data_IF_310368122714
#
_entry.id   IF_310368122714
#
_cell.length_a   1.000
_cell.length_b   1.000
_cell.length_c   1.000
_cell.angle_alpha   90.00
_cell.angle_beta   90.00
_cell.angle_gamma   90.00
#
_symmetry.space_group_name_H-M   'P 1'
#
loop_
_entity.id
_entity.type
_entity.pdbx_description
1 polymer ?
#
# COMPACT_ATOMS: atom_id res chain seq x y z
N UNK A 1 11.94 11.04 -6.58
CA UNK A 1 12.36 10.12 -6.01
C UNK A 1 11.63 10.25 -3.73
N UNK A 2 11.83 11.01 -3.39
CA UNK A 2 10.50 11.28 -2.41
C UNK A 2 9.46 10.70 -2.40
N UNK A 3 8.74 11.32 -2.93
CA UNK A 3 7.49 10.38 -3.49
C UNK A 3 7.25 9.08 -3.45
N UNK A 4 7.93 8.68 -4.40
CA UNK A 4 8.29 7.01 -4.30
C UNK A 4 8.96 6.46 -3.18
N UNK A 5 9.73 6.86 -2.46
CA UNK A 5 9.89 6.47 -1.11
C UNK A 5 8.55 6.44 0.08
N UNK A 6 8.41 7.19 -0.40
CA UNK A 6 7.27 7.56 1.15
C UNK A 6 5.56 6.14 0.56
N UNK A 7 5.20 6.32 -1.45
CA UNK A 7 4.62 4.99 -1.08
C UNK A 7 5.29 3.42 -1.22
N UNK A 8 6.54 3.17 -1.36
CA UNK A 8 6.87 2.26 -1.48
C UNK A 8 6.89 1.37 0.03
N UNK A 9 6.80 2.33 1.09
CA UNK A 9 6.65 2.05 2.64
C UNK A 9 5.42 1.73 2.87
N UNK A 10 4.09 2.45 2.31
CA UNK A 10 2.64 2.28 2.44
C UNK A 10 2.33 0.83 2.86
N UNK A 11 2.58 -0.40 1.83
CA UNK A 11 2.52 -1.69 2.45
C UNK A 11 2.84 -1.93 4.06
N UNK A 12 4.54 -1.86 3.93
CA UNK A 12 4.82 -2.40 5.04
C UNK A 12 4.01 -1.57 6.35
N UNK A 13 4.22 -0.59 6.34
CA UNK A 13 3.12 0.18 7.21
C UNK A 13 1.83 -0.30 7.78
N UNK A 14 1.02 -0.47 6.32
CA UNK A 14 -0.22 -1.46 6.67
C UNK A 14 -0.31 -2.82 7.32
N UNK A 15 1.11 -3.35 6.78
CA UNK A 15 0.90 -4.83 7.66
C UNK A 15 1.30 -4.21 9.40
N UNK A 16 2.43 -3.65 9.50
CA UNK A 16 2.41 -3.11 10.76
C UNK A 16 1.41 -2.71 11.65
N UNK A 17 0.32 -1.42 11.13
CA UNK A 17 -0.86 -1.14 11.64
C UNK A 17 -1.99 -2.58 11.99
N UNK A 18 -1.87 -3.55 10.80
CA UNK A 18 -2.39 -4.99 11.28
C UNK A 18 -1.96 -5.38 12.41
N UNK A 19 -0.49 -5.51 12.38
CA UNK A 19 -0.03 -6.21 13.89
C UNK A 19 -0.34 -5.35 15.18
N UNK A 20 -0.31 -4.70 15.24
CA UNK A 20 -0.87 -3.56 16.23
C UNK A 20 -2.16 -3.36 16.65
N UNK A 21 -3.21 -3.63 15.85
CA UNK A 21 -4.48 -3.59 16.13
C UNK A 21 -4.53 -5.18 16.40
N UNK A 22 -4.20 -6.37 16.04
CA UNK A 22 -4.71 -7.32 16.51
C UNK A 22 -4.06 -7.82 17.57
N UNK A 23 -2.75 -7.32 18.27
CA UNK A 23 -1.73 -7.39 19.24
C UNK A 23 -1.29 -8.92 19.06
N UNK A 24 -1.11 -9.42 17.68
CA UNK A 24 -0.04 -10.34 17.36
C UNK A 24 1.29 -9.89 17.68
N UNK A 25 1.97 -11.64 18.36
CA UNK A 25 3.10 -11.37 18.81
C UNK A 25 4.25 -11.64 18.13
N UNK A 26 4.04 -11.90 16.64
CA UNK A 26 4.87 -12.73 15.49
C UNK A 26 5.59 -11.52 15.02
N UNK A 27 6.72 -10.75 15.18
CA UNK A 27 7.69 -9.27 15.26
C UNK A 27 7.94 -9.75 13.79
N UNK A 28 7.99 -10.58 13.51
CA UNK A 28 9.20 -10.97 12.46
C UNK A 28 8.02 -10.61 10.94
N UNK A 29 6.93 -10.62 11.22
CA UNK A 29 6.04 -10.15 9.85
C UNK A 29 6.54 -8.90 9.41
N UNK A 30 6.20 -7.81 10.14
CA UNK A 30 6.36 -6.54 9.91
C UNK A 30 7.78 -6.47 9.65
N UNK A 31 8.51 -6.48 9.93
CA UNK A 31 9.90 -6.25 10.38
C UNK A 31 10.17 -7.02 8.73
N UNK A 32 10.21 -8.29 7.84
CA UNK A 32 10.24 -8.66 6.36
C UNK A 32 9.70 -7.77 5.28
N UNK A 33 8.28 -7.14 5.91
CA UNK A 33 7.69 -5.91 5.46
C UNK A 33 8.50 -4.99 4.72
N UNK A 34 9.29 -4.31 6.23
CA UNK A 34 10.47 -3.11 6.22
C UNK A 34 11.74 -3.49 5.64
N UNK A 35 12.24 -4.85 5.69
CA UNK A 35 13.56 -4.94 4.63
C UNK A 35 13.23 -5.76 3.63
N UNK A 36 12.20 -5.80 2.92
CA UNK A 36 12.08 -5.19 1.79
C UNK A 36 11.53 -3.98 1.11
N UNK A 37 11.13 -3.61 1.79
CA UNK A 37 10.82 -1.56 1.19
C UNK A 37 12.19 -1.73 1.43
N UNK A 38 13.28 -1.32 2.64
CA UNK A 38 14.75 -0.72 2.40
C UNK A 38 15.18 -1.19 1.17
N UNK A 39 15.18 -2.52 0.77
CA UNK A 39 15.68 -3.16 -0.56
C UNK A 39 15.16 -2.07 -1.94
N UNK A 40 14.31 -1.76 -2.12
CA UNK A 40 13.47 -0.44 -3.18
C UNK A 40 14.06 0.50 -2.91
N UNK A 41 13.80 1.14 -1.95
CA UNK A 41 13.84 2.40 -1.03
C UNK A 41 15.43 2.77 -1.15
N UNK A 42 16.51 1.79 -1.13
CA UNK A 42 17.72 1.78 -1.53
C UNK A 42 17.89 1.97 -3.17
N UNK A 43 17.45 1.31 -3.59
CA UNK A 43 17.25 1.32 -4.98
C UNK A 43 16.93 2.48 -5.43
N UNK A 44 15.46 3.20 -5.34
CA UNK A 44 15.16 4.85 -5.93
C UNK A 44 15.85 5.61 -5.41
N UNK A 45 16.79 5.71 -4.28
CA UNK A 45 17.72 6.95 -3.39
C UNK A 45 18.79 6.66 -4.53
N UNK A 46 19.56 5.24 -4.74
CA UNK A 46 21.28 5.24 -5.35
C UNK A 46 20.91 5.33 -6.59
N UNK A 47 19.90 4.63 -7.23
CA UNK A 47 19.49 4.55 -8.82
C UNK A 47 19.35 6.28 -9.56
N UNK A 48 19.86 6.63 -10.00
CA UNK A 48 19.96 8.34 -10.65
C UNK A 48 18.89 8.09 -11.74
N UNK A 49 18.82 6.78 -12.52
CA UNK A 49 17.86 7.00 -13.44
C UNK A 49 16.77 5.93 -12.92
N UNK A 50 16.51 6.00 -11.52
CA UNK A 50 15.13 4.74 -11.06
C UNK A 50 13.96 5.10 -11.39
N UNK A 51 14.04 6.45 -11.43
CA UNK A 51 12.65 7.68 -11.25
C UNK A 51 12.73 8.23 -12.10
N UNK A 52 12.01 8.08 -13.84
CA UNK A 52 11.59 9.40 -14.62
C UNK A 52 10.53 9.95 -14.20
N UNK A 53 10.44 11.48 -14.85
CA UNK A 53 9.48 12.25 -14.66
C UNK A 53 8.82 11.68 -16.11
N UNK A 54 7.60 10.87 -16.43
CA UNK A 54 7.13 11.07 -17.36
C UNK A 54 6.04 12.25 -17.79
N UNK A 55 5.22 11.49 -18.63
CA UNK A 55 4.10 12.88 -18.91
C UNK A 55 3.58 13.60 -17.89
N UNK A 56 3.54 15.18 -18.61
CA UNK A 56 2.42 15.95 -17.54
C UNK A 56 1.25 16.23 -18.27
N UNK A 57 0.56 15.88 -16.93
CA UNK A 57 -0.93 16.20 -17.46
C UNK A 57 -1.30 16.88 -16.53
N UNK A 58 -1.60 18.34 -16.87
CA UNK A 58 -2.34 19.08 -16.35
C UNK A 58 -1.89 19.42 -15.37
N UNK A 59 -2.20 19.20 -14.06
CA UNK A 59 -1.76 19.81 -12.75
C UNK A 59 -1.00 18.70 -12.11
N UNK A 60 -0.49 17.95 -12.79
CA UNK A 60 0.40 16.37 -11.93
C UNK A 60 1.17 15.93 -13.23
N UNK A 61 2.37 15.65 -12.36
CA UNK A 61 3.67 14.46 -13.29
C UNK A 61 3.44 13.27 -12.77
N UNK A 62 3.19 12.49 -14.01
CA UNK A 62 3.41 10.91 -13.90
C UNK A 62 5.20 10.41 -13.96
N UNK A 63 5.43 9.70 -12.50
CA UNK A 63 6.57 9.57 -12.65
C UNK A 63 6.42 7.87 -12.86
N UNK A 64 7.09 7.78 -13.63
CA UNK A 64 7.70 6.40 -14.72
C UNK A 64 8.90 5.20 -13.33
N UNK A 65 8.61 4.74 -13.66
CA UNK A 65 9.60 2.89 -13.38
C UNK A 65 10.38 2.90 -14.41
N UNK A 66 11.45 2.33 -14.69
CA UNK A 66 12.40 1.45 -15.33
C UNK A 66 11.31 0.54 -15.52
N UNK A 67 10.98 0.02 -17.14
CA UNK A 67 10.10 -0.28 -17.62
C UNK A 67 10.56 -2.43 -17.26
N UNK A 68 11.67 -2.14 -17.23
CA UNK A 68 12.53 -3.80 -16.44
C UNK A 68 12.62 -3.84 -14.83
N UNK A 69 12.45 -3.13 -14.21
CA UNK A 69 12.28 -3.13 -12.91
C UNK A 69 10.81 -3.09 -12.17
N UNK A 70 9.86 -2.64 -13.49
CA UNK A 70 8.51 -2.50 -12.92
C UNK A 70 7.53 -3.62 -12.56
N UNK A 71 8.06 -4.61 -13.15
CA UNK A 71 7.00 -5.88 -12.81
C UNK A 71 7.69 -6.49 -11.14
N UNK A 72 8.89 -6.17 -11.29
CA UNK A 72 9.30 -7.16 -9.91
C UNK A 72 9.21 -5.66 -8.71
N UNK A 73 8.64 -4.14 -8.34
CA UNK A 73 8.25 -3.14 -7.75
C UNK A 73 6.80 -3.50 -7.82
N UNK A 74 6.13 -3.88 -8.49
CA UNK A 74 4.42 -4.51 -8.75
C UNK A 74 4.47 -5.31 -7.93
N UNK A 75 5.33 -6.58 -8.11
CA UNK A 75 5.38 -7.60 -7.93
C UNK A 75 5.30 -7.45 -5.70
N UNK A 76 6.01 -7.02 -5.52
CA UNK A 76 6.38 -6.22 -3.90
C UNK A 76 5.25 -5.82 -3.62
N UNK A 77 4.86 -4.41 -4.52
CA UNK A 77 3.66 -3.66 -3.85
C UNK A 77 2.41 -4.12 -3.84
N UNK A 78 1.66 -5.10 -4.93
CA UNK A 78 0.57 -5.65 -4.71
C UNK A 78 0.79 -6.97 -4.12
N UNK A 79 1.84 -7.63 -3.73
CA UNK A 79 2.03 -9.00 -3.04
C UNK A 79 2.17 -8.40 -1.30
N UNK A 80 2.81 -7.21 -1.21
CA UNK A 80 2.36 -6.99 0.03
C UNK A 80 0.93 -6.24 0.71
N UNK A 81 0.49 -5.51 -0.46
CA UNK A 81 -1.32 -5.02 -0.55
C UNK A 81 -2.11 -6.36 -0.15
N UNK A 82 -2.10 -7.53 -0.56
CA UNK A 82 -2.81 -8.92 -0.88
C UNK A 82 -2.36 -9.74 0.66
N UNK A 83 -0.64 -9.77 0.74
CA UNK A 83 -0.36 -10.23 1.86
C UNK A 83 -1.04 -9.26 3.38
N UNK A 84 -1.50 -8.06 3.37
CA UNK A 84 -1.93 -6.90 4.76
C UNK A 84 -3.55 -7.51 4.39
N UNK A 85 -4.19 -7.87 3.09
CA UNK A 85 -5.91 -8.18 3.68
C UNK A 85 -5.64 -9.49 4.24
N UNK A 86 -5.06 -10.25 3.75
CA UNK A 86 -4.67 -11.88 4.83
C UNK A 86 -4.69 -12.39 5.51
N UNK A 87 -3.64 -11.30 5.91
CA UNK A 87 -2.93 -11.26 7.43
C UNK A 87 -4.44 -10.79 8.40
N UNK A 88 -4.83 -9.32 7.91
CA UNK A 88 -6.07 -8.89 8.70
C UNK A 88 -7.61 -9.79 8.66
N UNK A 89 -7.84 -10.46 7.74
CA UNK A 89 -8.64 -11.27 7.85
C UNK A 89 -8.42 -12.69 8.38
N UNK A 90 -7.15 -13.33 8.87
CA UNK A 90 -6.93 -14.25 9.94
C UNK A 90 -6.79 -13.87 10.85
N UNK A 91 -6.47 -12.49 11.41
CA UNK A 91 -6.32 -11.72 12.49
C UNK A 91 -8.10 -11.39 13.26
N UNK A 92 -8.70 -11.03 12.20
CA UNK A 92 -10.63 -10.79 12.24
C UNK A 92 -10.91 -11.87 13.07
N UNK A 93 -10.72 -12.97 12.54
CA UNK A 93 -11.15 -14.71 13.32
C UNK A 93 -10.77 -14.68 14.54
N UNK A 94 -9.77 -14.36 15.14
CA UNK A 94 -9.77 -14.27 16.42
C UNK A 94 -9.83 -13.19 17.50
N UNK A 95 -10.42 -11.74 16.81
CA UNK A 95 -10.54 -10.95 17.64
C UNK A 95 -11.34 -10.82 17.84
N UNK A 96 -11.70 -9.90 19.14
CA UNK A 96 -12.53 -9.50 19.90
C UNK A 96 -13.50 -8.37 18.90
N UNK A 97 -14.75 -8.06 19.30
CA UNK A 97 -15.73 -7.57 18.08
C UNK A 97 -14.97 -5.98 17.70
N UNK A 98 -14.13 -5.21 18.53
CA UNK A 98 -14.00 -3.96 18.01
C UNK A 98 -12.98 -3.77 16.94
N UNK A 99 -11.95 -4.71 17.60
CA UNK A 99 -10.83 -4.86 16.97
C UNK A 99 -11.02 -6.19 15.47
N UNK A 100 -12.50 -6.70 15.75
CA UNK A 100 -12.55 -7.19 14.36
C UNK A 100 -13.21 -6.37 13.27
N UNK A 101 -13.86 -5.59 14.31
CA UNK A 101 -14.41 -4.46 13.29
C UNK A 101 -13.77 -3.62 12.67
N UNK A 102 -12.79 -3.06 13.23
CA UNK A 102 -11.46 -2.35 12.42
C UNK A 102 -10.61 -2.83 11.38
N UNK A 103 -10.73 -4.22 11.74
CA UNK A 103 -9.62 -4.88 11.00
C UNK A 103 -10.63 -5.09 9.79
N UNK A 104 -11.56 -5.53 9.90
CA UNK A 104 -12.45 -5.28 8.56
C UNK A 104 -12.91 -4.30 8.16
N UNK A 105 -13.02 -3.09 8.41
CA UNK A 105 -12.89 -1.89 8.33
C UNK A 105 -11.25 -1.57 7.44
N UNK A 106 -10.37 -1.94 7.96
CA UNK A 106 -9.19 -1.49 7.03
C UNK A 106 -8.92 -2.35 5.74
N UNK A 107 -9.58 -3.83 5.56
CA UNK A 107 -9.59 -4.61 4.70
C UNK A 107 -10.51 -4.06 3.54
N UNK A 108 -11.61 -4.05 3.66
CA UNK A 108 -12.28 -2.64 2.87
C UNK A 108 -11.49 -1.33 2.24
N UNK A 109 -11.16 -0.48 3.33
CA UNK A 109 -9.86 0.28 2.59
C UNK A 109 -9.19 0.09 2.06
N UNK A 110 -8.28 -1.43 1.79
CA UNK A 110 -7.69 -1.59 0.77
C UNK A 110 -8.33 -1.86 -0.78
N UNK A 111 -9.07 -2.75 -0.61
CA UNK A 111 -9.89 -2.95 -1.64
C UNK A 111 -10.44 -1.53 -2.48
N UNK A 112 -10.74 -0.93 -1.53
CA UNK A 112 -11.34 0.64 -2.49
C UNK A 112 -10.58 1.35 -2.60
N UNK A 113 -8.95 1.35 -2.40
CA UNK A 113 -7.74 1.47 -2.70
C UNK A 113 -7.28 0.57 -3.87
N UNK A 114 -7.08 -0.46 -3.97
CA UNK A 114 -6.41 -1.46 -5.30
C UNK A 114 -7.39 -1.62 -6.49
N UNK A 115 -9.17 -1.50 -5.94
CA UNK A 115 -9.40 -1.86 -7.29
C UNK A 115 -10.00 -0.83 -8.38
N UNK A 116 -9.80 0.36 -7.77
CA UNK A 116 -9.86 1.75 -8.56
C UNK A 116 -9.08 1.32 -9.66
N UNK A 117 -7.61 1.62 -8.77
CA UNK A 117 -5.67 1.36 -9.86
C UNK A 117 -6.25 0.30 -10.66
N UNK A 118 -6.16 -1.25 -10.40
CA UNK A 118 -6.37 -2.27 -10.85
C UNK A 118 -7.49 -1.73 -11.99
N UNK A 119 -8.40 -1.36 -11.68
CA UNK A 119 -9.22 -0.85 -13.19
C UNK A 119 -9.03 -0.25 -14.17
N UNK A 120 -8.55 0.88 -13.60
CA UNK A 120 -7.42 1.93 -14.72
C UNK A 120 -6.99 1.25 -15.53
N UNK A 121 -5.72 0.46 -14.59
CA UNK A 121 -4.77 -0.06 -15.54
C UNK A 121 -4.69 -1.12 -16.52
N UNK A 122 -6.27 -2.07 -16.50
CA UNK A 122 -7.13 -2.66 -17.73
C UNK A 122 -7.40 -2.11 -18.49
N UNK A 123 -8.54 -0.67 -18.00
CA UNK A 123 -9.29 -0.20 -19.08
C UNK A 123 -8.15 0.70 -20.22
N UNK A 124 -7.12 1.10 -19.17
CA UNK A 124 -5.60 1.97 -20.07
C UNK A 124 -4.12 1.38 -19.88
N UNK A 125 -3.48 -0.12 -20.72
CA UNK A 125 -2.38 -0.63 -20.35
C UNK A 125 -0.83 0.38 -20.67
N UNK A 126 -1.10 1.52 -20.93
CA UNK A 126 -0.43 2.86 -21.11
C UNK A 126 0.07 3.22 -19.61
N UNK A 127 -0.67 3.39 -18.51
CA UNK A 127 -0.96 3.49 -17.29
C UNK A 127 -0.16 2.77 -16.43
N UNK A 128 -0.01 1.76 -16.87
CA UNK A 128 1.09 0.73 -16.36
C UNK A 128 2.39 1.24 -15.67
N UNK A 129 3.05 2.07 -16.29
CA UNK A 129 4.05 2.38 -15.92
C UNK A 129 3.92 3.75 -14.87
N UNK A 130 2.66 4.27 -14.87
CA UNK A 130 2.52 5.42 -13.82
C UNK A 130 1.69 5.05 -12.94
N UNK A 131 1.06 3.61 -12.44
CA UNK A 131 0.51 3.13 -10.99
C UNK A 131 1.12 3.78 -9.87
N UNK A 132 2.36 3.66 -9.78
CA UNK A 132 2.38 4.71 -8.47
C UNK A 132 1.92 5.75 -7.96
N UNK A 133 1.60 6.66 -9.40
CA UNK A 133 1.06 7.91 -8.98
C UNK A 133 -0.66 7.57 -9.52
N UNK A 134 -1.23 6.81 -9.41
CA UNK A 134 -2.37 6.66 -10.01
C UNK A 134 -3.36 6.19 -8.10
N UNK A 135 -1.85 5.57 -8.17
CA UNK A 135 -2.36 4.92 -6.46
C UNK A 135 -2.53 6.01 -5.56
N UNK A 136 -1.72 7.06 -5.81
CA UNK A 136 -1.05 8.37 -4.82
C UNK A 136 -2.89 9.13 -4.81
N UNK A 137 -3.43 9.14 -5.80
CA UNK A 137 -4.59 9.52 -5.83
C UNK A 137 -6.08 8.67 -5.06
N UNK A 138 -5.93 7.65 -4.52
CA UNK A 138 -6.49 6.03 -4.36
C UNK A 138 -6.71 5.90 -2.96
N UNK A 139 -5.57 6.88 -2.86
CA UNK A 139 -4.57 6.42 -1.14
C UNK A 139 -5.62 7.69 -0.22
N UNK A 140 -6.24 8.69 -0.54
CA UNK A 140 -7.16 9.26 0.04
C UNK A 140 -8.07 8.87 0.66
N UNK A 141 -8.73 7.62 -0.25
CA UNK A 141 -10.01 6.39 0.20
C UNK A 141 -9.57 5.46 1.32
N UNK A 142 -7.90 5.45 1.27
CA UNK A 142 -7.74 4.34 2.31
C UNK A 142 -7.78 5.52 3.53
N UNK A 143 -7.32 6.32 3.42
CA UNK A 143 -6.55 7.45 4.61
C UNK A 143 -8.21 7.94 5.11
N UNK A 144 -9.45 8.29 4.63
CA UNK A 144 -10.52 8.25 5.10
C UNK A 144 -11.23 7.06 5.70
N UNK A 145 -11.07 6.46 5.31
CA UNK A 145 -11.51 4.91 6.01
C UNK A 145 -10.89 4.65 7.14
N UNK A 146 -9.28 5.06 6.91
CA UNK A 146 -8.38 4.92 8.24
C UNK A 146 -9.29 5.88 9.49
N UNK A 147 -8.66 7.10 9.00
CA UNK A 147 -9.57 8.39 10.02
C UNK A 147 -11.25 8.10 10.56
N UNK A 148 -11.76 7.50 9.40
CA UNK A 148 -13.00 7.25 9.74
C UNK A 148 -14.01 6.96 10.23
N UNK A 149 -13.39 5.25 10.01
CA UNK A 149 -14.17 4.33 10.75
C UNK A 149 -12.86 3.10 11.50
N UNK A 150 -11.61 2.87 10.89
CA UNK A 150 -10.80 1.96 11.41
C UNK A 150 -10.00 2.47 13.44
N UNK A 151 -9.63 3.52 13.30
CA UNK A 151 -9.63 4.61 14.38
C UNK A 151 -10.47 4.81 15.38
N UNK A 152 -11.87 5.49 15.08
CA UNK A 152 -13.11 5.11 15.80
C UNK A 152 -13.44 3.39 16.20
N UNK A 153 -13.45 3.00 15.69
CA UNK A 153 -13.78 1.33 16.25
C UNK A 153 -13.10 0.45 16.37
N UNK A 154 -11.38 0.99 16.72
CA UNK A 154 -10.81 0.64 17.53
C UNK A 154 -11.12 1.03 19.16
N UNK A 155 -11.15 2.35 19.00
CA UNK A 155 -11.30 3.40 20.05
C UNK A 155 -12.46 3.36 21.25
N UNK A 156 -13.60 2.88 20.07
CA UNK A 156 -15.49 2.79 20.82
C UNK A 156 -15.19 0.86 21.97
N UNK A 157 -14.86 1.65 23.06
CA UNK A 157 -15.34 1.00 23.78
C UNK A 157 -16.74 0.08 24.57
#
# INVERSE_FOLDING_TARGET
KLGYVAITMLPPLGIHLIYQLSGDKRRWIPVLGYILAALFVGYFLLEADGVKAGACLGNYVIFENRDEFYPIYAGYYYGLLITAIVYAYIQSKAAVKNIRRSLCSLMIGYILFMVPTTFVNIADPSTISGIPSIMCGFAVLLAATLAGKVLPEYFDK
#
